data_IF_220863243600
#
_entry.id   IF_220863243600
#
_cell.length_a   1.000
_cell.length_b   1.000
_cell.length_c   1.000
_cell.angle_alpha   90.00
_cell.angle_beta   90.00
_cell.angle_gamma   90.00
#
_symmetry.space_group_name_H-M   'P 1'
#
loop_
_entity.id
_entity.type
_entity.pdbx_description
1 polymer ?
#
# COMPACT_ATOMS: atom_id res chain seq x y z
N UNK A 1 -2.98 19.86 -29.19
CA UNK A 1 -3.40 19.81 -28.12
C UNK A 1 -3.65 20.76 -27.04
N UNK A 2 -4.02 21.09 -26.67
CA UNK A 2 -4.29 22.00 -25.07
C UNK A 2 -2.75 21.83 -24.47
N UNK A 3 -2.14 23.28 -24.14
CA UNK A 3 -0.45 22.48 -23.08
C UNK A 3 -1.10 22.48 -21.99
N UNK A 4 -2.22 22.04 -21.08
CA UNK A 4 -2.69 21.58 -20.04
C UNK A 4 -2.97 19.78 -19.99
N UNK A 5 -3.58 19.89 -21.37
CA UNK A 5 -3.81 18.21 -21.65
C UNK A 5 -2.76 17.70 -21.71
N UNK A 6 -1.42 17.93 -22.19
CA UNK A 6 -0.16 17.33 -22.99
C UNK A 6 0.55 17.36 -21.36
N UNK A 7 0.69 18.61 -20.03
CA UNK A 7 1.00 18.80 -18.92
C UNK A 7 0.36 17.23 -18.41
N UNK A 8 -1.21 16.94 -18.44
CA UNK A 8 -1.84 16.41 -17.67
C UNK A 8 -1.69 14.73 -18.04
N UNK A 9 -1.40 14.42 -19.35
CA UNK A 9 -1.02 13.41 -19.94
C UNK A 9 0.52 12.76 -19.35
N UNK A 10 1.46 13.69 -19.51
CA UNK A 10 2.38 14.15 -18.71
C UNK A 10 2.99 13.23 -17.07
N UNK A 11 1.90 13.63 -16.60
CA UNK A 11 1.94 13.28 -15.07
C UNK A 11 0.65 11.96 -14.49
N UNK A 12 0.70 11.31 -15.86
CA UNK A 12 -0.94 10.42 -15.28
C UNK A 12 -0.03 8.78 -14.61
N UNK A 13 1.36 8.86 -14.61
CA UNK A 13 1.77 7.64 -14.05
C UNK A 13 1.96 8.23 -12.85
N UNK A 14 0.92 8.30 -12.12
CA UNK A 14 0.69 8.82 -10.36
C UNK A 14 -0.27 7.96 -9.81
N UNK A 15 0.33 7.88 -8.52
CA UNK A 15 -0.85 7.51 -7.46
C UNK A 15 -0.73 8.09 -6.13
N UNK A 16 -2.27 8.33 -5.50
CA UNK A 16 -1.73 8.96 -4.36
C UNK A 16 -0.77 8.96 -3.49
N UNK A 17 -0.58 9.66 -2.60
CA UNK A 17 0.76 9.79 -1.32
C UNK A 17 -0.12 8.84 -0.48
N UNK A 18 1.27 8.25 -0.02
CA UNK A 18 0.25 7.04 1.12
C UNK A 18 1.55 7.38 2.34
N UNK A 19 0.86 7.81 3.03
CA UNK A 19 0.78 8.32 4.51
C UNK A 19 1.30 7.29 5.58
N UNK A 20 1.14 5.85 5.40
CA UNK A 20 1.26 5.11 6.56
C UNK A 20 2.38 4.06 6.04
N UNK A 21 3.58 4.77 5.66
CA UNK A 21 4.93 3.82 5.62
C UNK A 21 5.79 4.22 7.13
N UNK A 22 6.09 2.91 6.97
CA UNK A 22 7.21 2.92 8.73
C UNK A 22 8.27 2.07 7.72
N UNK A 23 9.08 2.13 9.07
CA UNK A 23 10.45 1.30 8.92
C UNK A 23 10.88 1.37 10.54
N UNK A 24 11.09 0.08 10.86
CA UNK A 24 11.93 -0.44 12.44
C UNK A 24 13.33 -0.47 11.97
N UNK A 25 13.82 -0.51 10.58
CA UNK A 25 14.98 -0.91 10.23
C UNK A 25 15.88 0.11 10.53
N UNK A 26 17.34 -0.34 11.35
CA UNK A 26 18.18 0.74 11.57
C UNK A 26 19.14 1.69 10.50
N UNK A 27 18.71 1.10 9.38
CA UNK A 27 19.34 1.49 7.81
C UNK A 27 18.08 2.75 7.23
N UNK A 28 16.53 2.20 7.45
CA UNK A 28 15.72 3.41 7.18
C UNK A 28 15.71 4.36 7.86
N UNK A 29 15.92 4.06 9.31
CA UNK A 29 15.63 5.44 10.24
C UNK A 29 17.28 6.40 9.92
N UNK A 30 18.31 5.69 9.85
CA UNK A 30 19.49 6.40 9.55
C UNK A 30 18.71 7.27 8.07
N UNK A 31 18.20 6.92 7.06
CA UNK A 31 18.22 7.26 5.96
C UNK A 31 16.94 8.48 6.20
N UNK A 32 16.44 8.35 6.72
CA UNK A 32 15.38 9.56 7.19
C UNK A 32 15.85 10.68 8.22
N UNK A 33 16.53 9.92 9.16
CA UNK A 33 17.34 11.16 10.07
C UNK A 33 18.02 11.81 9.34
N UNK A 34 19.11 11.32 8.66
CA UNK A 34 19.52 12.18 7.28
C UNK A 34 19.15 13.47 7.01
N UNK A 35 17.94 12.77 5.98
CA UNK A 35 16.76 13.93 4.84
C UNK A 35 16.53 14.77 6.61
N UNK A 36 16.20 14.42 7.45
CA UNK A 36 15.06 14.86 8.72
C UNK A 36 16.08 16.01 9.54
N UNK A 37 17.45 16.55 9.47
CA UNK A 37 18.32 16.61 10.45
C UNK A 37 18.80 18.01 9.71
N UNK A 38 18.05 17.72 8.30
CA UNK A 38 18.81 18.70 7.10
C UNK A 38 17.45 19.78 6.99
N UNK A 39 16.07 19.43 7.78
CA UNK A 39 14.96 20.10 7.69
C UNK A 39 14.97 20.92 8.88
N UNK A 40 15.52 20.06 10.09
CA UNK A 40 15.85 20.77 11.51
C UNK A 40 16.90 21.79 11.33
N UNK A 41 18.01 21.56 10.89
CA UNK A 41 19.14 22.57 10.84
C UNK A 41 18.65 23.63 9.77
N UNK A 42 17.67 23.65 8.59
CA UNK A 42 16.86 24.68 8.16
C UNK A 42 16.11 25.45 8.74
N UNK A 43 16.10 25.63 10.01
CA UNK A 43 15.32 26.15 11.39
C UNK A 43 13.86 26.25 10.78
N UNK A 44 13.01 24.96 10.69
CA UNK A 44 11.60 24.59 9.84
C UNK A 44 10.93 24.25 11.22
N UNK A 45 11.80 23.53 12.05
CA UNK A 45 10.99 22.91 12.83
C UNK A 45 11.21 23.61 14.72
N UNK A 46 9.91 23.88 15.15
CA UNK A 46 10.12 24.05 16.25
C UNK A 46 9.97 22.89 17.25
N UNK A 47 10.30 23.08 18.25
CA UNK A 47 11.14 21.98 19.36
C UNK A 47 9.98 20.74 19.39
N UNK A 48 8.32 21.93 19.68
CA UNK A 48 7.45 20.80 20.57
C UNK A 48 6.46 20.33 19.09
N UNK A 49 6.79 20.29 17.67
CA UNK A 49 6.73 19.49 16.74
C UNK A 49 7.86 18.28 16.10
N UNK A 50 8.86 18.87 16.95
CA UNK A 50 9.95 17.43 15.84
C UNK A 50 9.34 16.09 15.70
N UNK A 51 8.71 15.89 16.54
CA UNK A 51 8.17 14.39 16.36
C UNK A 51 7.58 14.56 15.18
N UNK A 52 6.43 14.91 15.11
CA UNK A 52 5.59 15.23 14.00
C UNK A 52 5.99 15.62 12.70
N UNK A 53 7.21 16.17 12.26
CA UNK A 53 7.73 16.54 11.62
C UNK A 53 8.46 15.29 10.91
N UNK A 54 9.16 14.62 12.23
CA UNK A 54 10.00 13.45 11.45
C UNK A 54 9.50 12.32 11.17
N UNK A 55 8.21 11.85 11.51
CA UNK A 55 6.88 11.09 11.17
C UNK A 55 6.52 11.05 10.15
N UNK A 56 6.50 12.62 9.43
CA UNK A 56 5.93 13.47 8.19
C UNK A 56 7.33 12.63 7.66
N UNK A 57 8.28 12.73 7.53
CA UNK A 57 9.68 12.99 6.75
C UNK A 57 10.06 11.83 6.46
N UNK A 58 9.72 10.75 7.49
CA UNK A 58 9.58 9.12 7.19
C UNK A 58 8.70 8.63 6.62
N UNK A 59 7.36 9.25 6.57
CA UNK A 59 6.08 8.82 5.34
C UNK A 59 6.80 8.73 4.02
N UNK A 60 6.82 10.42 3.95
CA UNK A 60 7.44 10.72 2.78
C UNK A 60 8.23 10.48 1.86
N UNK A 61 9.46 10.12 2.60
CA UNK A 61 11.01 9.52 2.12
C UNK A 61 10.52 8.23 1.68
N UNK A 62 9.93 7.40 2.60
CA UNK A 62 9.68 5.75 2.29
C UNK A 62 8.63 5.77 1.46
N UNK A 63 7.44 6.33 1.17
CA UNK A 63 6.84 6.33 -0.06
C UNK A 63 6.91 6.94 -1.31
N UNK A 64 8.54 7.66 -1.63
CA UNK A 64 8.90 8.19 -2.46
C UNK A 64 9.77 7.08 -2.66
N UNK A 65 10.39 6.59 -2.02
CA UNK A 65 11.07 5.43 -2.58
C UNK A 65 10.48 4.46 -3.01
N UNK A 66 9.30 3.52 -2.59
CA UNK A 66 8.80 2.67 -2.61
C UNK A 66 8.27 2.72 -4.26
N UNK A 67 7.68 4.03 -4.28
CA UNK A 67 7.07 4.35 -5.71
C UNK A 67 8.65 4.70 -6.50
N UNK A 68 9.67 5.05 -5.99
CA UNK A 68 10.85 4.92 -7.10
C UNK A 68 10.62 3.51 -7.86
N UNK A 69 11.13 2.64 -6.65
CA UNK A 69 11.36 0.86 -6.92
C UNK A 69 10.32 0.62 -7.76
N UNK A 70 9.07 0.77 -7.62
CA UNK A 70 8.33 0.43 -8.47
C UNK A 70 8.15 1.04 -9.58
N UNK A 71 8.51 2.03 -10.35
CA UNK A 71 8.85 2.72 -11.48
C UNK A 71 9.32 3.72 -11.19
N UNK A 72 10.68 4.50 -11.81
CA UNK A 72 11.20 5.65 -11.92
C UNK A 72 10.66 6.78 -12.05
N UNK A 73 9.64 6.48 -12.64
CA UNK A 73 8.84 7.71 -13.53
C UNK A 73 7.47 8.15 -12.59
N UNK A 74 7.14 7.24 -11.83
CA UNK A 74 5.85 7.55 -11.42
C UNK A 74 6.05 8.35 -9.98
N UNK A 75 5.12 9.53 -10.20
CA UNK A 75 4.51 10.56 -9.31
C UNK A 75 3.82 10.24 -8.15
N UNK A 76 3.49 10.45 -6.63
CA UNK A 76 3.03 10.74 -5.65
C UNK A 76 2.35 11.96 -5.99
N UNK A 77 0.77 11.83 -6.25
CA UNK A 77 -0.11 13.10 -5.82
C UNK A 77 -0.39 13.29 -4.56
N UNK A 78 -0.55 14.78 -4.24
CA UNK A 78 -1.15 15.27 -3.25
C UNK A 78 -1.36 16.80 -2.94
N UNK A 79 -2.27 16.93 -2.03
CA UNK A 79 -2.89 17.91 -2.19
C UNK A 79 -2.17 19.44 -1.82
N UNK A 80 -2.10 20.10 -1.83
CA UNK A 80 -1.64 21.61 -1.69
C UNK A 80 -2.52 22.62 -0.47
N UNK A 81 -3.64 22.39 -0.39
CA UNK A 81 -4.55 22.57 -0.01
C UNK A 81 -4.56 21.67 2.10
N UNK A 82 -4.13 22.89 2.59
CA UNK A 82 -3.89 22.27 3.86
C UNK A 82 -5.06 21.74 4.61
N UNK A 83 -6.26 22.70 4.37
CA UNK A 83 -7.95 21.73 4.67
C UNK A 83 -7.79 20.61 4.26
N UNK A 84 -7.63 20.05 3.21
CA UNK A 84 -7.70 18.90 3.01
C UNK A 84 -7.32 17.75 3.50
N UNK A 85 -6.70 18.19 4.76
CA UNK A 85 -5.89 17.29 5.61
C UNK A 85 -6.44 17.17 7.12
N UNK A 86 -7.70 16.35 7.59
CA UNK A 86 -8.07 16.40 9.07
C UNK A 86 -7.24 15.90 9.89
N UNK A 87 -6.76 15.97 11.24
CA UNK A 87 -5.59 16.09 12.01
C UNK A 87 -7.18 14.78 12.67
N UNK A 88 -8.14 15.18 12.91
CA UNK A 88 -9.18 14.15 13.63
C UNK A 88 -10.10 13.80 13.05
N UNK A 89 -9.47 12.69 11.74
CA UNK A 89 -10.39 11.90 11.37
C UNK A 89 -9.90 10.75 11.16
N UNK A 90 -10.49 9.56 11.38
CA UNK A 90 -10.36 7.59 11.44
C UNK A 90 -9.54 7.55 10.67
N UNK A 91 -9.32 8.53 9.40
CA UNK A 91 -8.54 8.22 7.87
C UNK A 91 -7.28 9.02 8.04
N UNK A 92 -7.35 9.86 9.06
CA UNK A 92 -6.14 11.11 9.49
C UNK A 92 -4.64 10.03 9.60
N UNK A 93 -4.01 10.55 9.19
CA UNK A 93 -2.76 10.17 9.46
C UNK A 93 -2.30 11.61 10.81
N UNK A 94 -2.95 11.03 12.20
CA UNK A 94 -2.94 12.03 13.21
C UNK A 94 -1.58 12.71 13.24
N UNK A 95 -0.42 12.36 12.86
CA UNK A 95 0.82 13.18 13.05
C UNK A 95 0.61 14.75 11.91
N UNK A 96 -0.11 14.80 10.84
CA UNK A 96 -0.45 15.27 9.52
C UNK A 96 -1.19 16.90 10.00
N UNK A 97 -0.01 18.16 9.74
CA UNK A 97 -0.98 18.97 9.83
C UNK A 97 -0.44 19.30 8.20
N UNK A 98 -1.65 19.79 7.14
CA UNK A 98 -1.30 20.31 5.76
C UNK A 98 -0.40 21.07 5.67
N UNK A 99 -0.23 21.92 6.13
CA UNK A 99 1.25 23.28 6.62
C UNK A 99 2.56 22.92 6.40
N UNK A 100 2.51 21.80 7.40
CA UNK A 100 3.96 21.08 8.02
C UNK A 100 4.32 20.34 6.67
N UNK A 101 2.92 19.68 6.24
CA UNK A 101 3.29 18.68 4.75
C UNK A 101 4.19 19.31 3.56
N UNK A 102 3.26 20.91 3.77
CA UNK A 102 3.74 21.81 2.49
C UNK A 102 4.88 22.28 2.50
N UNK A 103 5.25 22.61 3.73
CA UNK A 103 6.69 23.11 3.68
C UNK A 103 8.15 22.43 3.55
N UNK A 104 7.08 20.93 4.32
CA UNK A 104 8.49 19.93 4.02
C UNK A 104 8.56 19.26 2.82
N UNK A 105 7.28 19.41 2.07
CA UNK A 105 7.62 19.05 0.70
C UNK A 105 8.80 20.36 -0.47
N UNK A 106 8.03 21.78 -0.07
CA UNK A 106 9.13 22.25 -0.73
C UNK A 106 10.16 22.88 -0.03
N UNK A 107 10.72 22.72 0.76
CA UNK A 107 12.18 22.18 1.16
C UNK A 107 12.66 21.30 0.84
N UNK A 108 12.46 19.95 0.26
CA UNK A 108 12.65 18.80 -0.13
C UNK A 108 13.25 18.97 -1.40
N UNK A 109 12.17 19.74 -2.18
CA UNK A 109 12.11 20.50 -3.71
C UNK A 109 13.55 21.52 -4.07
N UNK A 110 13.67 22.21 -3.05
CA UNK A 110 14.67 23.44 -3.11
C UNK A 110 15.88 22.88 -2.93
N UNK A 111 15.82 21.50 -1.95
CA UNK A 111 17.26 20.45 -1.44
C UNK A 111 17.47 19.86 -2.95
N UNK A 112 16.90 19.69 -4.26
CA UNK A 112 16.96 18.72 -5.07
C UNK A 112 16.63 17.20 -4.37
N UNK A 113 15.94 16.86 -3.47
CA UNK A 113 15.57 15.44 -2.97
C UNK A 113 14.53 14.92 -4.30
N UNK A 114 13.51 16.09 -4.41
CA UNK A 114 12.16 15.60 -5.50
C UNK A 114 12.30 16.39 -6.17
N UNK A 115 11.39 16.20 -7.62
CA UNK A 115 10.92 16.93 -8.17
C UNK A 115 9.07 17.29 -8.54
N UNK A 116 8.90 18.17 -8.32
CA UNK A 116 7.83 19.02 -7.67
C UNK A 116 7.11 19.53 -9.39
N UNK A 117 5.79 19.27 -9.17
CA UNK A 117 4.86 19.97 -10.33
C UNK A 117 3.42 20.56 -9.01
N UNK A 118 3.46 21.65 -9.52
CA UNK A 118 2.48 22.18 -8.92
C UNK A 118 0.65 21.77 -10.00
N UNK A 119 -0.33 21.87 -8.92
CA UNK A 119 -1.27 21.06 -9.42
C UNK A 119 -2.25 22.48 -10.10
N UNK A 120 -3.55 21.84 -11.11
CA UNK A 120 -3.76 22.83 -11.91
C UNK A 120 -5.44 22.28 -12.22
N UNK A 121 -6.07 23.19 -12.26
CA UNK A 121 -7.08 23.08 -12.74
C UNK A 121 -7.72 23.14 -14.43
N UNK A 122 -8.48 22.34 -15.11
CA UNK A 122 -8.40 22.58 -16.05
C UNK A 122 -10.33 21.96 -16.30
N UNK A 123 -10.86 22.36 -17.60
CA UNK A 123 -12.33 21.85 -17.86
C UNK A 123 -12.52 20.52 -18.09
N UNK A 124 -11.63 19.76 -19.07
CA UNK A 124 -10.96 18.75 -19.17
C UNK A 124 -10.24 17.86 -17.57
N UNK A 125 -8.95 18.13 -17.78
CA UNK A 125 -7.86 16.87 -16.60
C UNK A 125 -7.20 17.74 -16.07
N UNK A 126 -8.12 17.89 -14.59
CA UNK A 126 -7.41 18.45 -13.68
C UNK A 126 -6.69 17.48 -12.71
N UNK A 127 -4.98 18.33 -12.12
CA UNK A 127 -4.94 17.31 -11.51
C UNK A 127 -3.98 18.08 -10.16
N UNK A 128 -3.86 17.41 -9.26
CA UNK A 128 -3.21 17.71 -7.86
C UNK A 128 -1.47 17.84 -8.07
N UNK A 129 -1.29 18.21 -6.85
CA UNK A 129 -0.08 18.53 -7.06
C UNK A 129 0.76 17.43 -7.17
N UNK A 130 2.21 17.11 -7.75
CA UNK A 130 2.59 15.99 -8.10
C UNK A 130 3.78 15.81 -7.40
N UNK A 131 4.60 14.57 -7.11
CA UNK A 131 6.14 14.84 -6.76
C UNK A 131 6.81 13.48 -6.59
N UNK A 132 8.33 13.61 -7.24
CA UNK A 132 8.77 11.99 -7.13
C UNK A 132 10.69 11.76 -6.50
N UNK A 133 10.85 10.96 -6.47
CA UNK A 133 12.33 11.28 -6.30
C UNK A 133 13.15 11.67 -6.96
N UNK A 134 14.19 12.40 -6.86
CA UNK A 134 15.65 12.34 -7.57
C UNK A 134 16.51 11.58 -7.13
N UNK A 135 17.45 11.45 -8.18
CA UNK A 135 18.64 10.67 -7.91
C UNK A 135 19.53 11.20 -6.44
N UNK A 136 19.23 12.10 -6.01
CA UNK A 136 20.33 12.27 -4.23
C UNK A 136 19.63 12.02 -3.62
N UNK A 137 17.85 11.54 -3.58
CA UNK A 137 17.16 11.25 -2.55
C UNK A 137 17.28 9.83 -2.69
N UNK A 138 17.17 8.79 -4.02
CA UNK A 138 18.00 7.56 -4.01
C UNK A 138 19.31 7.25 -3.53
N UNK A 139 20.17 8.42 -3.69
CA UNK A 139 21.67 8.20 -2.99
C UNK A 139 21.73 8.17 -1.90
N UNK A 140 20.89 9.38 -0.95
CA UNK A 140 20.74 8.62 0.52
C UNK A 140 20.38 7.62 0.90
N UNK A 141 19.29 7.39 0.39
CA UNK A 141 18.34 5.97 0.70
C UNK A 141 18.83 4.68 0.54
N UNK A 142 19.27 4.44 -0.48
CA UNK A 142 19.67 3.04 -1.14
C UNK A 142 21.27 2.93 -1.04
N UNK A 143 21.64 4.09 -1.56
CA UNK A 143 23.37 4.26 -1.80
C UNK A 143 24.04 4.22 -0.38
N UNK A 144 23.64 5.38 0.14
CA UNK A 144 24.63 5.10 1.31
C UNK A 144 23.97 4.60 2.64
N UNK A 145 22.16 4.58 2.38
CA UNK A 145 22.13 3.76 3.84
C UNK A 145 21.81 2.43 3.59
N UNK A 146 21.64 1.70 2.27
CA UNK A 146 21.45 0.46 1.93
C UNK A 146 19.85 0.55 2.08
N UNK A 147 19.04 1.03 1.98
CA UNK A 147 17.38 0.73 2.15
C UNK A 147 17.21 -0.10 1.54
N UNK A 148 16.06 -1.16 1.36
CA UNK A 148 15.63 -2.15 0.41
C UNK A 148 13.96 -2.24 0.48
N UNK A 149 13.45 -2.71 -0.66
CA UNK A 149 12.18 -2.57 -0.57
C UNK A 149 11.29 -3.14 0.90
N UNK A 150 11.78 -4.62 1.60
CA UNK A 150 11.10 -5.56 2.40
C UNK A 150 11.28 -4.63 3.68
N UNK A 151 12.22 -3.70 3.72
CA UNK A 151 12.47 -2.45 4.87
C UNK A 151 11.52 -1.34 5.22
N UNK A 152 10.82 -1.28 3.96
CA UNK A 152 9.35 -0.30 3.78
C UNK A 152 8.32 -0.89 4.20
N UNK A 153 7.65 -0.67 5.40
CA UNK A 153 6.27 -1.89 6.06
C UNK A 153 5.49 -0.47 6.05
N UNK A 154 4.09 -1.12 6.59
CA UNK A 154 3.07 -0.58 6.92
C UNK A 154 2.89 -0.24 7.88
N UNK A 155 2.17 1.39 8.43
CA UNK A 155 2.10 1.70 10.25
C UNK A 155 1.02 0.78 10.37
N UNK A 156 1.13 0.08 11.86
CA UNK A 156 -0.31 -0.74 11.74
C UNK A 156 -1.37 0.13 12.15
N UNK A 157 -1.08 1.73 12.63
CA UNK A 157 -1.79 2.89 13.25
C UNK A 157 -3.05 3.13 11.97
N UNK A 158 -2.47 2.74 10.65
CA UNK A 158 -3.46 2.66 9.08
C UNK A 158 -4.85 1.88 9.51
N UNK A 159 -5.41 2.59 9.30
CA UNK A 159 -6.94 2.20 9.21
C UNK A 159 -7.47 1.49 7.78
N UNK A 160 -7.77 0.37 8.09
CA UNK A 160 -8.00 0.08 7.19
C UNK A 160 -9.68 -0.83 6.87
N UNK A 161 -10.07 0.03 7.20
CA UNK A 161 -11.56 -0.51 7.07
C UNK A 161 -12.37 0.87 6.91
N UNK A 162 -12.86 0.66 5.64
CA UNK A 162 -13.41 2.49 5.22
C UNK A 162 -14.77 1.95 4.97
N UNK A 163 -15.74 3.22 5.46
CA UNK A 163 -16.99 3.28 5.27
C UNK A 163 -17.31 4.68 3.90
N UNK A 164 -18.17 4.57 3.27
CA UNK A 164 -18.48 5.30 1.96
C UNK A 164 -20.25 5.58 2.23
N UNK A 165 -19.93 7.24 1.81
CA UNK A 165 -21.79 7.16 1.57
C UNK A 165 -22.11 6.54 0.39
N UNK A 166 -23.22 7.39 -0.23
CA UNK A 166 -23.78 6.49 -1.24
C UNK A 166 -23.18 7.65 -2.42
N UNK A 167 -22.53 8.53 -2.36
CA UNK A 167 -21.56 9.29 -3.47
C UNK A 167 -20.24 8.94 -3.27
N UNK A 168 -20.15 7.90 -2.65
CA UNK A 168 -18.44 7.51 -2.76
C UNK A 168 -17.54 8.12 -1.74
N UNK A 169 -17.81 9.46 -1.01
CA UNK A 169 -16.95 9.82 -0.29
C UNK A 169 -16.74 8.72 0.98
N UNK A 170 -15.54 9.11 1.51
CA UNK A 170 -15.35 8.34 2.51
C UNK A 170 -15.60 9.32 4.02
N UNK A 171 -16.32 8.54 4.72
CA UNK A 171 -16.86 9.12 6.00
C UNK A 171 -16.46 8.67 7.47
N UNK A 172 -16.53 9.41 8.14
CA UNK A 172 -16.70 9.15 9.47
C UNK A 172 -17.10 7.95 10.15
N UNK A 173 -16.29 7.43 11.32
CA UNK A 173 -17.94 7.08 12.20
C UNK A 173 -16.97 6.09 13.40
N UNK A 174 -17.49 5.36 14.23
CA UNK A 174 -17.35 5.17 15.72
C UNK A 174 -16.81 3.77 15.81
N UNK A 175 -15.86 3.64 16.39
CA UNK A 175 -15.80 2.44 16.62
C UNK A 175 -16.81 1.31 17.34
N UNK A 176 -17.34 0.24 17.28
CA UNK A 176 -18.33 -0.83 17.19
C UNK A 176 -17.32 -1.78 17.69
N UNK A 177 -18.17 -2.80 18.78
CA UNK A 177 -17.07 -4.26 18.94
C UNK A 177 -16.85 -4.64 17.23
N UNK A 178 -17.87 -4.69 16.59
CA UNK A 178 -17.88 -5.42 15.63
C UNK A 178 -16.70 -4.79 14.62
N UNK A 179 -16.57 -3.68 14.50
CA UNK A 179 -15.82 -2.96 13.45
C UNK A 179 -14.15 -2.92 14.24
N UNK A 180 -14.25 -2.80 15.36
CA UNK A 180 -12.94 -3.33 15.88
C UNK A 180 -12.20 -4.87 15.54
N UNK A 181 -13.45 -6.04 15.97
CA UNK A 181 -12.99 -7.23 15.67
C UNK A 181 -13.16 -7.58 14.06
N UNK A 182 -13.15 -6.75 13.22
CA UNK A 182 -13.17 -6.56 11.44
C UNK A 182 -11.56 -6.00 11.17
N UNK A 183 -11.73 -5.17 12.54
CA UNK A 183 -9.88 -4.61 11.62
C UNK A 183 -8.88 -5.25 12.34
N UNK A 184 -9.21 -5.68 13.62
CA UNK A 184 -8.16 -7.21 14.46
C UNK A 184 -7.83 -8.23 13.17
N UNK A 185 -8.81 -8.52 12.83
CA UNK A 185 -8.69 -9.65 11.71
C UNK A 185 -8.58 -9.55 10.39
N UNK A 186 -8.67 -8.20 9.48
CA UNK A 186 -7.71 -7.74 8.85
C UNK A 186 -6.32 -7.44 8.44
N UNK A 187 -5.86 -7.07 10.12
CA UNK A 187 -4.42 -7.01 9.93
C UNK A 187 -3.48 -7.87 10.46
N UNK A 188 -4.46 -9.18 11.37
CA UNK A 188 -3.69 -10.65 11.01
C UNK A 188 -3.45 -11.37 9.59
N UNK A 189 -4.78 -10.53 8.69
CA UNK A 189 -4.97 -11.36 7.25
C UNK A 189 -3.32 -10.79 6.56
N UNK A 190 -3.73 -9.07 7.24
CA UNK A 190 -2.15 -7.86 6.31
C UNK A 190 -1.04 -8.73 6.50
N UNK A 191 -0.64 -9.07 8.00
CA UNK A 191 0.49 -9.38 8.63
C UNK A 191 1.19 -10.74 8.02
N UNK A 192 -0.02 -11.81 7.69
CA UNK A 192 0.15 -12.66 7.01
C UNK A 192 0.76 -13.05 5.53
N UNK A 193 -0.07 -11.46 4.50
CA UNK A 193 0.21 -11.63 3.32
C UNK A 193 1.82 -10.96 3.39
N UNK A 194 2.09 -9.99 3.90
CA UNK A 194 3.42 -9.55 4.23
C UNK A 194 4.64 -10.44 4.24
N UNK A 195 4.55 -11.11 4.96
CA UNK A 195 5.22 -12.50 5.40
C UNK A 195 5.81 -13.64 4.06
N UNK A 196 4.30 -13.10 2.94
CA UNK A 196 5.09 -14.31 2.03
C UNK A 196 5.23 -13.51 0.45
N UNK A 197 5.87 -14.37 -0.12
CA UNK A 197 6.16 -14.15 -1.61
C UNK A 197 4.80 -14.47 -2.29
N UNK A 198 3.90 -13.23 -3.01
CA UNK A 198 3.71 -13.50 -3.73
C UNK A 198 3.70 -12.74 -4.96
N UNK A 199 3.96 -13.76 -6.17
CA UNK A 199 4.41 -13.14 -7.35
C UNK A 199 3.79 -13.67 -8.57
N UNK A 200 4.24 -13.24 -9.78
CA UNK A 200 3.36 -13.41 -10.96
C UNK A 200 4.81 -14.40 -11.43
N UNK A 201 4.24 -15.49 -12.21
CA UNK A 201 5.04 -16.25 -12.75
C UNK A 201 5.20 -16.30 -14.41
N UNK A 202 6.02 -14.99 -14.76
CA UNK A 202 5.48 -15.18 -16.32
C UNK A 202 6.90 -14.66 -16.90
N UNK A 203 7.34 -14.71 -18.28
CA UNK A 203 8.52 -14.05 -18.82
C UNK A 203 8.69 -12.87 -19.01
N UNK A 204 9.52 -12.06 -18.80
CA UNK A 204 9.72 -10.68 -18.65
C UNK A 204 9.36 -9.77 -19.99
N UNK A 205 9.30 -10.44 -20.97
CA UNK A 205 8.62 -9.88 -22.54
C UNK A 205 7.03 -9.87 -22.40
N UNK A 206 6.35 -11.14 -21.19
CA UNK A 206 4.88 -11.59 -21.11
C UNK A 206 4.52 -9.82 -20.18
N UNK A 207 5.24 -9.90 -19.01
CA UNK A 207 5.09 -8.82 -17.98
C UNK A 207 5.25 -7.18 -18.54
N UNK A 208 6.41 -7.14 -19.44
CA UNK A 208 6.31 -6.08 -20.34
C UNK A 208 5.27 -5.77 -21.37
N UNK A 209 4.42 -6.39 -21.78
CA UNK A 209 3.04 -6.56 -22.29
C UNK A 209 1.94 -6.34 -21.83
N UNK A 210 1.90 -7.08 -20.16
CA UNK A 210 1.00 -7.00 -19.56
C UNK A 210 0.88 -5.67 -19.05
N UNK A 211 2.10 -4.97 -18.47
CA UNK A 211 2.27 -3.76 -17.80
C UNK A 211 2.03 -2.78 -18.82
N UNK A 212 1.80 -3.05 -19.81
CA UNK A 212 1.90 -1.66 -21.35
C UNK A 212 0.02 -2.18 -21.14
N UNK A 213 -0.28 -2.54 -21.29
CA UNK A 213 -1.64 -3.26 -21.20
C UNK A 213 -2.81 -2.34 -19.94
N UNK A 214 -2.30 -2.75 -19.11
CA UNK A 214 -2.68 -1.89 -17.73
C UNK A 214 -2.00 -0.45 -17.93
N UNK A 215 -1.22 0.39 -18.37
CA UNK A 215 -0.85 1.43 -18.92
C UNK A 215 -0.24 1.76 -17.48
N UNK A 216 0.82 0.60 -16.57
CA UNK A 216 1.40 1.30 -14.86
C UNK A 216 2.21 0.04 -14.80
N UNK A 217 3.44 0.04 -14.42
CA UNK A 217 4.14 -0.92 -13.12
C UNK A 217 2.86 -1.85 -12.54
N UNK A 218 3.45 -3.29 -12.21
CA UNK A 218 2.81 -4.14 -11.25
C UNK A 218 3.58 -3.58 -10.05
N UNK A 219 2.97 -2.86 -8.69
CA UNK A 219 3.63 -3.18 -7.57
C UNK A 219 3.82 -4.32 -6.74
N UNK A 220 4.58 -5.16 -7.03
CA UNK A 220 4.76 -7.02 -5.98
C UNK A 220 5.11 -6.58 -4.95
N UNK A 221 5.24 -5.04 -4.46
CA UNK A 221 5.32 -5.40 -2.92
C UNK A 221 3.79 -4.64 -2.03
N UNK A 222 2.78 -4.57 -2.95
CA UNK A 222 1.79 -3.84 -2.67
C UNK A 222 0.71 -5.30 -2.64
N UNK A 223 0.63 -6.09 -1.24
CA UNK A 223 0.12 -6.68 -0.92
C UNK A 223 -1.35 -6.43 -0.08
N UNK A 224 -1.24 -5.23 0.22
CA UNK A 224 -2.40 -4.56 1.32
C UNK A 224 -3.18 -4.85 0.71
N UNK A 225 -4.17 -5.04 2.27
CA UNK A 225 -5.99 -5.22 2.22
C UNK A 225 -6.50 -3.99 2.92
N UNK A 226 -7.18 -3.50 2.29
CA UNK A 226 -8.76 -2.98 2.94
C UNK A 226 -9.78 -3.61 2.67
N UNK A 227 -10.49 -3.30 3.91
CA UNK A 227 -12.25 -3.73 3.38
C UNK A 227 -12.97 -2.40 3.32
N UNK A 228 -13.56 -2.37 2.29
CA UNK A 228 -14.75 -1.74 1.74
C UNK A 228 -16.11 -1.36 2.28
N UNK A 229 -16.73 -0.80 3.13
CA UNK A 229 -18.19 -0.75 2.93
C UNK A 229 -18.66 0.66 2.10
N UNK A 230 -19.99 0.13 1.56
CA UNK A 230 -20.66 1.76 0.68
C UNK A 230 -21.98 2.20 1.88
N UNK A 231 -22.49 3.43 0.71
CA UNK A 231 -24.09 3.73 1.38
C UNK A 231 -24.10 4.01 2.63
N UNK A 232 -22.93 4.49 3.72
CA UNK A 232 -22.80 4.36 5.10
C UNK A 232 -23.64 3.06 6.26
N UNK A 233 -23.46 2.25 5.21
CA UNK A 233 -24.15 0.97 5.86
C UNK A 233 -22.94 -0.22 6.41
N UNK A 234 -23.23 -0.51 7.25
CA UNK A 234 -22.50 -2.01 7.53
C UNK A 234 -22.71 -3.34 7.06
N UNK A 235 -23.95 -3.82 6.76
CA UNK A 235 -24.84 -4.28 6.55
C UNK A 235 -24.51 -4.58 5.38
N UNK A 236 -24.13 -3.99 4.17
CA UNK A 236 -24.47 -4.07 2.55
C UNK A 236 -23.35 -4.79 2.59
N UNK A 237 -22.26 -5.80 3.39
CA UNK A 237 -21.41 -6.65 2.88
C UNK A 237 -19.97 -5.40 2.49
N UNK A 238 -19.01 -5.61 3.22
CA UNK A 238 -17.60 -5.05 2.99
C UNK A 238 -17.06 -6.08 1.94
N UNK A 239 -16.44 -5.34 1.07
CA UNK A 239 -15.69 -6.07 -0.01
C UNK A 239 -14.05 -5.70 0.52
N UNK A 240 -13.18 -6.86 -0.22
CA UNK A 240 -11.76 -6.88 0.32
C UNK A 240 -11.05 -5.78 -1.21
N UNK A 241 -10.74 -4.61 -0.93
CA UNK A 241 -9.36 -3.85 -1.85
C UNK A 241 -8.25 -4.19 -1.33
N UNK A 242 -7.22 -4.08 -2.67
CA UNK A 242 -6.21 -3.60 -3.04
C UNK A 242 -5.23 -4.84 -2.94
N UNK A 243 -4.21 -5.22 -2.71
CA UNK A 243 -3.15 -6.67 -3.11
C UNK A 243 -2.92 -6.69 -4.91
N UNK A 244 -1.98 -6.12 -5.58
CA UNK A 244 -1.40 -6.32 -6.97
C UNK A 244 -2.29 -7.27 -7.74
N UNK A 245 -2.82 -8.68 -6.95
CA UNK A 245 -3.57 -9.89 -7.94
C UNK A 245 -4.69 -9.33 -8.29
N UNK A 246 -5.32 -8.38 -7.28
CA UNK A 246 -7.32 -8.18 -8.01
C UNK A 246 -6.89 -7.56 -9.51
N UNK A 247 -6.09 -7.24 -9.46
CA UNK A 247 -6.07 -5.99 -10.68
C UNK A 247 -5.17 -6.61 -12.38
N UNK A 248 -4.96 -7.80 -11.57
CA UNK A 248 -4.05 -8.80 -13.15
C UNK A 248 -5.44 -9.34 -13.78
N UNK A 249 -5.55 -9.70 -14.77
CA UNK A 249 -6.63 -9.85 -15.58
C UNK A 249 -6.50 -11.44 -15.95
N UNK A 250 -7.68 -12.44 -16.09
CA UNK A 250 -8.35 -13.42 -15.97
C UNK A 250 -7.00 -14.59 -16.25
N UNK A 251 -6.67 -14.17 -17.11
CA UNK A 251 -5.63 -15.32 -17.91
C UNK A 251 -4.10 -15.60 -17.30
N UNK A 252 -3.95 -14.34 -16.59
CA UNK A 252 -2.34 -14.11 -15.50
C UNK A 252 -3.22 -14.80 -14.47
N UNK A 253 -3.78 -14.61 -13.65
CA UNK A 253 -4.11 -15.06 -12.74
C UNK A 253 -3.79 -16.42 -12.01
N UNK A 254 -3.89 -17.79 -13.02
CA UNK A 254 -2.74 -19.27 -13.19
C UNK A 254 -1.75 -18.99 -12.71
N UNK A 255 -0.96 -17.83 -13.22
CA UNK A 255 0.74 -18.08 -13.23
C UNK A 255 0.90 -17.27 -11.47
N UNK A 256 -0.27 -17.06 -10.78
CA UNK A 256 0.17 -16.58 -9.66
C UNK A 256 0.55 -17.82 -8.31
N UNK A 257 1.78 -17.03 -7.76
CA UNK A 257 2.54 -18.06 -7.10
C UNK A 257 2.68 -17.86 -5.28
N UNK A 258 2.24 -18.41 -4.25
CA UNK A 258 2.89 -18.36 -3.42
C UNK A 258 3.59 -18.99 -2.30
N UNK A 259 4.78 -17.89 -2.14
CA UNK A 259 5.94 -18.92 -1.69
C UNK A 259 6.73 -19.84 -2.64
N UNK A 260 7.06 -19.54 -3.95
CA UNK A 260 6.93 -20.46 -4.99
C UNK A 260 6.21 -21.66 -5.43
N UNK A 261 5.12 -21.62 -4.65
CA UNK A 261 3.85 -22.42 -4.88
C UNK A 261 2.73 -22.56 -5.49
N UNK A 262 2.33 -23.53 -6.71
CA UNK A 262 0.95 -22.63 -7.54
C UNK A 262 -0.13 -22.57 -6.67
N UNK A 263 -1.19 -22.28 -6.85
CA UNK A 263 -2.10 -21.58 -6.65
C UNK A 263 -3.64 -22.26 -7.47
N UNK A 264 -4.46 -22.40 -6.57
CA UNK A 264 -6.26 -22.84 -7.34
C UNK A 264 -6.72 -21.95 -6.57
N UNK A 265 -7.41 -21.20 -7.77
CA UNK A 265 -8.48 -20.43 -7.26
C UNK A 265 -10.06 -20.78 -7.27
N UNK A 266 -10.21 -21.16 -5.86
CA UNK A 266 -11.29 -21.88 -5.29
C UNK A 266 -12.75 -20.69 -5.75
N UNK A 267 -13.84 -20.79 -7.07
CA UNK A 267 -14.78 -20.01 -7.05
C UNK A 267 -15.97 -20.47 -6.26
N UNK A 268 -16.38 -19.56 -4.80
CA UNK A 268 -17.16 -19.53 -4.13
C UNK A 268 -18.52 -19.23 -4.91
N UNK A 269 -19.47 -20.12 -5.33
CA UNK A 269 -20.72 -20.32 -5.51
C UNK A 269 -21.19 -18.95 -4.25
N UNK A 270 -21.34 -17.76 -4.09
CA UNK A 270 -22.40 -16.68 -3.72
C UNK A 270 -23.16 -16.18 -4.59
N UNK A 271 -23.91 -16.83 -5.10
CA UNK A 271 -25.26 -15.56 -5.58
C UNK A 271 -26.51 -15.82 -5.27
N UNK A 272 -27.21 -15.41 -4.29
CA UNK A 272 -28.82 -15.79 -3.86
C UNK A 272 -29.33 -16.71 -2.90
N UNK A 273 -29.33 -16.00 -1.69
CA UNK A 273 -30.07 -16.68 -0.38
C UNK A 273 -31.72 -16.00 -1.18
N UNK A 274 -32.12 -16.72 -1.97
CA UNK A 274 -33.68 -16.18 -2.09
C UNK A 274 -34.59 -17.17 -0.70
N UNK A 275 -34.51 -16.20 0.10
CA UNK A 275 -35.99 -16.67 0.80
C UNK A 275 -36.54 -17.29 0.41
N UNK A 276 -36.95 -18.22 -0.05
CA UNK A 276 -38.48 -19.39 -0.19
C UNK A 276 -38.69 -20.57 0.43
N UNK A 277 -39.66 -20.85 1.21
CA UNK A 277 -39.91 -21.97 1.71
C UNK A 277 -40.81 -22.47 1.13
N UNK A 278 -39.53 -23.86 0.38
CA UNK A 278 -40.13 -25.16 0.62
C UNK A 278 -39.27 -26.83 0.37
N UNK A 279 -40.07 -27.89 0.51
CA UNK A 279 -39.21 -29.11 1.19
C UNK A 279 -38.22 -29.67 -0.44
N UNK A 280 -37.23 -30.35 0.31
CA UNK A 280 -37.07 -31.63 0.23
C UNK A 280 -36.96 -32.16 -1.31
N UNK A 281 -35.74 -31.94 -2.02
CA UNK A 281 -35.18 -33.04 -2.41
C UNK A 281 -33.56 -33.33 -3.53
N UNK A 282 -32.67 -34.26 -3.14
CA UNK A 282 -31.80 -34.25 -3.87
C UNK A 282 -30.05 -33.18 -3.60
N UNK A 283 -29.66 -34.33 -2.54
CA UNK A 283 -28.07 -34.33 -2.75
C UNK A 283 -27.35 -32.73 -2.63
N UNK A 284 -27.13 -32.33 -2.06
CA UNK A 284 -25.76 -31.05 -2.08
C UNK A 284 -25.02 -30.87 -0.45
N UNK A 285 -24.17 -30.99 -0.55
CA UNK A 285 -22.82 -30.88 -0.15
C UNK A 285 -22.83 -30.05 0.38
N UNK A 286 -23.56 -29.65 1.65
CA UNK A 286 -23.33 -28.27 2.49
C UNK A 286 -21.84 -28.67 2.78
N UNK A 287 -21.49 -26.58 2.54
CA UNK A 287 -19.52 -26.54 3.73
C UNK A 287 -19.73 -26.51 4.56
N UNK A 288 -19.08 -27.05 5.43
CA UNK A 288 -19.26 -27.12 7.03
C UNK A 288 -18.82 -25.39 7.17
N UNK A 289 -19.55 -25.03 8.02
CA UNK A 289 -19.80 -23.99 8.94
C UNK A 289 -18.16 -23.46 9.74
N UNK A 290 -17.00 -23.16 8.72
CA UNK A 290 -16.08 -23.07 9.40
C UNK A 290 -15.72 -21.52 10.26
N UNK A 291 -15.88 -22.41 11.44
CA UNK A 291 -15.09 -21.51 12.79
C UNK A 291 -13.84 -21.71 12.26
N UNK A 292 -12.65 -20.97 12.13
CA UNK A 292 -11.29 -21.52 12.53
C UNK A 292 -10.72 -22.03 13.47
N UNK A 293 -10.50 -23.08 13.60
CA UNK A 293 -10.50 -23.67 14.85
C UNK A 293 -8.27 -24.16 15.06
N UNK A 294 -7.81 -23.89 16.03
CA UNK A 294 -5.90 -23.91 15.81
C UNK A 294 -5.84 -25.02 15.89
N UNK A 295 -6.17 -26.22 15.92
CA UNK A 295 -5.44 -27.59 14.65
C UNK A 295 -5.63 -27.36 13.90
N UNK A 296 -5.98 -26.47 13.19
CA UNK A 296 -5.66 -26.81 11.33
C UNK A 296 -4.29 -25.46 11.12
N UNK A 297 -3.27 -25.65 11.65
CA UNK A 297 -2.23 -25.23 11.67
C UNK A 297 -0.94 -25.66 12.41
N UNK A 298 -1.22 -27.44 12.78
CA UNK A 298 -0.55 -27.83 13.09
C UNK A 298 0.15 -28.78 11.94
N UNK A 299 -0.04 -28.56 10.73
CA UNK A 299 0.45 -29.46 9.53
C UNK A 299 1.73 -28.40 9.29
N UNK A 300 1.81 -27.50 10.14
CA UNK A 300 3.43 -26.67 9.38
C UNK A 300 4.59 -26.53 10.49
N UNK A 301 5.37 -28.08 10.61
CA UNK A 301 6.20 -28.34 10.92
C UNK A 301 7.33 -29.07 10.24
N UNK A 302 8.63 -28.35 10.55
CA UNK A 302 9.72 -28.53 9.56
C UNK A 302 10.04 -29.93 9.50
N UNK A 303 10.64 -30.26 7.82
CA UNK A 303 11.42 -30.70 7.36
C UNK A 303 11.46 -31.15 5.56
N UNK A 304 12.57 -30.58 5.12
CA UNK A 304 13.45 -31.68 5.53
C UNK A 304 15.05 -30.66 4.89
N UNK A 305 16.10 -30.62 5.46
CA UNK A 305 17.00 -29.67 4.94
C UNK A 305 17.62 -31.31 4.50
N UNK A 306 18.37 -30.41 3.40
CA UNK A 306 19.01 -31.93 2.24
C UNK A 306 21.07 -31.57 3.15
N UNK A 307 21.37 -32.93 3.37
CA UNK A 307 22.41 -33.07 3.75
C UNK A 307 23.39 -32.39 2.88
N UNK A 308 24.39 -31.39 3.64
CA UNK A 308 25.83 -31.01 3.35
C UNK A 308 26.59 -31.74 3.61
N UNK A 309 27.56 -32.71 2.82
CA UNK A 309 28.70 -33.47 3.20
C UNK A 309 29.50 -32.77 3.64
N UNK A 310 30.01 -33.17 4.86
CA UNK A 310 31.13 -32.67 5.43
C UNK A 310 32.49 -32.75 4.54
N UNK A 311 33.21 -31.34 3.54
CA UNK A 311 33.74 -31.15 3.52
C UNK A 311 35.25 -30.83 4.60
N UNK A 312 35.95 -31.31 4.84
CA UNK A 312 37.31 -30.80 5.95
C UNK A 312 38.08 -31.24 5.54
N UNK A 313 39.21 -30.35 4.44
CA UNK A 313 40.86 -31.27 4.83
C UNK A 313 41.18 -30.24 6.73
N UNK A 314 42.66 -30.43 6.54
CA UNK A 314 43.72 -30.84 5.78
C UNK A 314 44.86 -31.38 7.02
N UNK A 315 44.93 -32.54 6.75
CA UNK A 315 46.58 -33.60 7.09
C UNK A 315 47.32 -34.46 6.02
#
# INVERSE_FOLDING_TARGET
MDPKQQKAEALDNSRPLYMWRLSDFPEAKAAVDQVFDEVVSAGLVKQRYRSKWRDLTRAIVLDLYAAYKTDPTMYLGYSRNPDNYKVDSVYGAWFLSGTILVKLIDHLHSNGYIEHHAGFHSEGKSRVSRMRATGKLMNVVEAQHKVTVPMVRHNPGEQVIILRDADKNDIEYEDTPEVVRMRENLHRINKGLEKHAILLFIKDEELARLQARLNRKIDFADKRLRRVFNNGSWTQGGRFYGGWWQNVPREYRRHIRINGKDVVECDCHQHAVRHEQAPDAGRRRVPPAGVFQQQDLQGLRQTDAPDHGQLGGPE
#
